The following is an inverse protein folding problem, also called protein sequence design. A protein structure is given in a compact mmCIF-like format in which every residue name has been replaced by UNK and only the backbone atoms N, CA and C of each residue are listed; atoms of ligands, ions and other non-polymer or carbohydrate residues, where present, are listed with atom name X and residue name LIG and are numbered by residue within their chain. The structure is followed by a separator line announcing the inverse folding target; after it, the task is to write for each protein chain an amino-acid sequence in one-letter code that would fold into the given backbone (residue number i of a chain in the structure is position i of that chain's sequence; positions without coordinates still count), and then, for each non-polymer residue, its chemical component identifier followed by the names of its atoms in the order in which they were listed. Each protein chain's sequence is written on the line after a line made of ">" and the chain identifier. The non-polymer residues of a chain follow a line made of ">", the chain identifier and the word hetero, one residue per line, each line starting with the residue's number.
data_IF_426624511603
#
_entry.id   IF_426624511603
#
_cell.length_a   1.000
_cell.length_b   1.000
_cell.length_c   1.000
_cell.angle_alpha   90.00
_cell.angle_beta   90.00
_cell.angle_gamma   90.00
#
_symmetry.space_group_name_H-M   'P 1'
#
loop_
_entity.id
_entity.type
_entity.pdbx_description
1 polymer ?
#
# COMPACT_ATOMS: atom_id res chain seq x y z
N UNK A 1 -35.76 -7.96 -9.57
CA UNK A 1 -35.57 -7.06 -8.60
C UNK A 1 -34.70 -5.64 -8.90
N UNK A 2 -33.34 -5.74 -8.93
CA UNK A 2 -32.36 -4.79 -9.18
C UNK A 2 -32.43 -4.33 -10.38
N UNK A 3 -32.88 -4.60 -11.94
CA UNK A 3 -32.65 -4.07 -13.20
C UNK A 3 -34.06 -3.06 -13.26
N UNK A 4 -35.20 -3.48 -12.16
CA UNK A 4 -36.54 -2.56 -12.20
C UNK A 4 -36.13 -1.58 -11.38
N UNK A 5 -35.50 -1.85 -10.38
CA UNK A 5 -35.11 -0.30 -9.48
C UNK A 5 -34.37 0.52 -9.88
N UNK A 6 -33.39 0.03 -10.75
CA UNK A 6 -31.96 1.01 -11.17
C UNK A 6 -32.04 1.25 -12.80
N UNK A 7 -32.39 0.30 -13.60
CA UNK A 7 -32.26 -0.50 -14.77
C UNK A 7 -31.08 -0.35 -15.65
N UNK A 8 -30.91 0.48 -16.35
CA UNK A 8 -29.14 0.69 -17.06
C UNK A 8 -28.63 2.01 -16.89
N UNK A 9 -29.36 2.38 -15.48
CA UNK A 9 -27.82 3.49 -14.66
C UNK A 9 -27.42 3.25 -13.75
N UNK A 10 -26.15 3.72 -13.53
CA UNK A 10 -25.09 3.33 -12.31
C UNK A 10 -26.07 3.94 -11.16
N UNK A 11 -25.99 3.00 -9.64
CA UNK A 11 -26.75 2.99 -8.66
C UNK A 11 -26.93 4.22 -7.86
N UNK A 12 -26.10 5.04 -8.36
CA UNK A 12 -25.63 6.70 -7.62
C UNK A 12 -26.32 8.05 -8.30
N UNK A 13 -26.82 7.47 -9.52
CA UNK A 13 -27.33 8.39 -10.19
C UNK A 13 -28.88 9.20 -9.78
N UNK A 14 -29.73 8.37 -9.52
CA UNK A 14 -30.67 8.99 -8.37
C UNK A 14 -30.42 9.59 -6.96
N UNK A 15 -29.14 9.35 -6.72
CA UNK A 15 -29.13 10.00 -5.42
C UNK A 15 -28.85 11.60 -5.41
N UNK A 16 -29.46 12.46 -4.53
CA UNK A 16 -28.66 13.37 -4.08
C UNK A 16 -28.91 14.38 -2.81
N UNK A 17 -27.57 14.66 -2.45
CA UNK A 17 -27.16 14.79 -1.22
C UNK A 17 -27.91 16.70 -0.55
N UNK A 18 -28.23 16.27 0.60
CA UNK A 18 -28.70 17.64 1.37
C UNK A 18 -27.56 18.14 1.93
N UNK A 19 -27.55 19.80 1.76
CA UNK A 19 -26.10 20.37 2.15
C UNK A 19 -26.63 21.67 2.20
N UNK A 20 -25.95 22.97 3.13
CA UNK A 20 -26.16 24.23 2.98
C UNK A 20 -25.42 24.70 1.81
N UNK A 21 -26.01 25.67 1.01
CA UNK A 21 -25.73 26.41 -0.41
C UNK A 21 -25.81 25.46 -1.68
N UNK A 22 -25.10 26.18 -2.72
CA UNK A 22 -24.84 25.59 -3.95
C UNK A 22 -23.30 24.69 -3.81
N UNK A 23 -22.82 24.97 -2.96
CA UNK A 23 -20.93 24.08 -2.93
C UNK A 23 -20.97 23.56 -2.04
N UNK A 24 -20.93 21.92 -2.70
CA UNK A 24 -21.16 21.10 -1.26
C UNK A 24 -19.82 20.58 -0.71
N UNK A 25 -19.85 20.46 0.88
CA UNK A 25 -18.60 20.10 1.64
C UNK A 25 -17.51 19.19 0.78
N UNK A 26 -16.15 19.52 0.72
CA UNK A 26 -15.36 18.58 0.06
C UNK A 26 -15.40 17.19 0.58
N UNK A 27 -15.95 17.26 1.83
CA UNK A 27 -15.98 15.68 2.54
C UNK A 27 -17.23 14.61 3.07
N UNK A 28 -17.80 14.21 2.19
CA UNK A 28 -18.62 13.53 2.68
C UNK A 28 -18.68 12.83 4.23
N UNK A 29 -19.90 12.27 4.70
CA UNK A 29 -19.95 12.07 6.16
C UNK A 29 -19.23 10.92 5.91
N UNK A 30 -18.83 10.76 7.38
CA UNK A 30 -18.23 9.35 7.71
C UNK A 30 -18.33 7.82 7.63
N UNK A 31 -19.94 7.66 7.81
CA UNK A 31 -20.93 6.80 7.77
C UNK A 31 -21.98 6.76 7.83
N UNK A 32 -23.09 6.58 7.02
CA UNK A 32 -24.17 6.43 7.26
C UNK A 32 -25.30 5.19 7.97
N UNK A 33 -24.61 4.30 8.55
CA UNK A 33 -24.60 3.62 9.62
C UNK A 33 -24.23 4.10 11.08
N UNK A 34 -25.14 4.01 12.23
CA UNK A 34 -24.61 4.46 13.46
C UNK A 34 -25.22 3.91 14.58
N UNK A 35 -24.75 2.86 15.40
CA UNK A 35 -25.24 2.09 16.41
C UNK A 35 -26.25 1.29 15.52
N UNK A 36 -25.94 1.08 14.58
CA UNK A 36 -27.19 -0.13 13.72
C UNK A 36 -28.32 0.74 13.59
N UNK A 37 -28.32 1.63 13.18
CA UNK A 37 -29.75 2.46 12.86
C UNK A 37 -28.81 3.56 12.01
N UNK A 38 -29.96 3.47 10.26
CA UNK A 38 -29.45 4.32 9.14
C UNK A 38 -29.78 6.22 9.56
N UNK A 39 -28.80 6.75 9.03
CA UNK A 39 -29.37 8.35 8.62
C UNK A 39 -30.67 8.50 7.92
N UNK A 40 -31.18 9.62 8.06
CA UNK A 40 -32.04 10.35 7.35
C UNK A 40 -32.02 9.57 5.97
N UNK A 41 -31.20 10.29 5.25
CA UNK A 41 -30.99 9.84 3.74
C UNK A 41 -29.94 9.48 3.45
N UNK A 42 -29.55 7.77 3.98
CA UNK A 42 -28.67 7.05 3.49
C UNK A 42 -27.85 7.11 2.46
N UNK A 43 -26.58 6.96 2.26
CA UNK A 43 -26.07 7.08 0.59
C UNK A 43 -26.48 5.73 -0.02
N UNK A 44 -26.39 5.41 -1.34
CA UNK A 44 -27.15 3.97 -2.54
C UNK A 44 -26.48 3.40 -2.09
N UNK A 45 -25.04 3.22 -1.49
CA UNK A 45 -25.47 1.69 -0.93
C UNK A 45 -25.29 1.11 0.18
N UNK A 46 -26.25 2.33 1.09
CA UNK A 46 -26.23 1.79 2.57
C UNK A 46 -27.68 2.04 2.68
N UNK A 47 -28.63 2.60 1.58
CA UNK A 47 -29.90 2.10 1.72
C UNK A 47 -30.29 0.88 1.51
N UNK A 48 -29.44 -0.13 0.27
CA UNK A 48 -30.12 -1.37 0.13
C UNK A 48 -28.66 -2.17 0.47
N UNK A 49 -29.97 -3.38 1.03
CA UNK A 49 -29.11 -4.41 1.95
C UNK A 49 -28.21 -5.32 0.90
N UNK A 50 -28.85 -5.12 0.00
CA UNK A 50 -28.83 -6.30 -1.22
C UNK A 50 -27.39 -6.39 -1.87
N UNK A 51 -26.71 -4.78 -2.40
CA UNK A 51 -25.68 -4.45 -2.55
C UNK A 51 -24.39 -4.70 -1.46
N UNK A 52 -24.04 -5.57 -1.92
CA UNK A 52 -22.49 -6.22 -1.24
C UNK A 52 -21.54 -5.64 -2.43
N UNK A 53 -20.41 -4.82 -1.26
CA UNK A 53 -19.63 -4.31 -1.39
C UNK A 53 -17.87 -5.38 -1.71
N UNK A 54 -18.42 -6.62 -2.83
CA UNK A 54 -17.51 -7.10 -2.70
C UNK A 54 -16.09 -7.01 -4.13
N UNK A 55 -14.62 -7.51 -4.27
CA UNK A 55 -13.76 -7.76 -5.20
C UNK A 55 -14.84 -8.76 -6.73
N UNK A 56 -15.63 -9.52 -6.27
CA UNK A 56 -16.32 -10.74 -7.22
C UNK A 56 -16.89 -10.00 -8.07
N UNK A 57 -17.90 -9.02 -7.21
CA UNK A 57 -18.92 -7.93 -7.72
C UNK A 57 -18.31 -6.78 -8.96
N UNK A 58 -17.93 -7.37 -9.93
CA UNK A 58 -17.57 -6.51 -10.56
C UNK A 58 -17.83 -5.50 -11.68
N UNK A 59 -19.25 -5.93 -12.08
CA UNK A 59 -20.32 -5.22 -12.65
C UNK A 59 -20.84 -4.05 -11.52
N UNK A 60 -20.61 -4.33 -10.40
CA UNK A 60 -20.80 -2.75 -9.15
C UNK A 60 -19.54 -2.02 -9.25
N UNK A 61 -18.47 -2.55 -9.13
CA UNK A 61 -17.25 -2.10 -9.17
C UNK A 61 -17.22 -0.94 -10.30
N UNK A 62 -17.49 -1.41 -11.49
CA UNK A 62 -17.30 -0.49 -12.53
C UNK A 62 -18.29 0.56 -12.65
N UNK A 63 -19.19 0.82 -12.07
CA UNK A 63 -19.85 1.80 -11.76
C UNK A 63 -19.31 2.72 -11.24
N UNK A 64 -18.75 2.83 -10.35
CA UNK A 64 -17.96 3.38 -9.76
C UNK A 64 -16.55 3.95 -10.24
N UNK A 65 -15.90 3.82 -11.64
CA UNK A 65 -14.90 3.92 -12.50
C UNK A 65 -15.19 4.80 -13.14
N UNK A 66 -14.27 5.71 -13.63
CA UNK A 66 -14.28 6.81 -14.68
C UNK A 66 -14.04 5.70 -16.10
N UNK A 67 -14.93 4.79 -17.34
CA UNK A 67 -14.87 4.65 -18.46
C UNK A 67 -13.44 4.46 -18.89
N UNK A 68 -13.54 6.29 -19.10
CA UNK A 68 -11.66 6.75 -19.74
C UNK A 68 -10.77 6.73 -18.94
N UNK A 69 -10.86 7.39 -18.11
CA UNK A 69 -9.99 7.56 -17.19
C UNK A 69 -9.41 6.07 -16.06
N UNK A 70 -10.16 5.17 -16.20
CA UNK A 70 -10.03 4.16 -14.94
C UNK A 70 -9.72 4.62 -13.27
N UNK A 71 -10.47 5.61 -13.23
CA UNK A 71 -10.21 6.61 -11.61
C UNK A 71 -11.06 6.37 -11.18
N UNK A 72 -11.36 5.95 -9.82
CA UNK A 72 -12.42 5.87 -9.29
C UNK A 72 -12.95 7.54 -9.04
N UNK A 73 -14.27 7.51 -8.94
CA UNK A 73 -15.19 8.62 -8.55
C UNK A 73 -14.61 8.89 -7.52
N UNK A 74 -14.54 10.27 -7.23
CA UNK A 74 -14.91 10.86 -5.73
C UNK A 74 -15.93 11.04 -5.21
N UNK A 75 -15.81 10.91 -3.45
CA UNK A 75 -16.92 10.54 -2.66
C UNK A 75 -18.32 11.74 -3.15
N UNK A 76 -17.52 13.10 -3.87
CA UNK A 76 -19.05 14.09 -3.89
C UNK A 76 -19.70 14.17 -5.17
N UNK A 77 -19.17 13.46 -5.79
CA UNK A 77 -20.18 12.49 -7.30
C UNK A 77 -20.84 11.50 -6.71
N UNK A 78 -20.23 10.44 -6.57
CA UNK A 78 -21.24 9.07 -6.46
C UNK A 78 -21.87 9.56 -5.10
N UNK A 79 -21.65 10.67 -4.00
CA UNK A 79 -22.51 10.37 -3.13
C UNK A 79 -22.63 9.47 -1.63
N UNK A 80 -21.59 8.44 -1.98
CA UNK A 80 -21.13 7.25 -0.77
C UNK A 80 -20.34 7.89 0.42
N UNK A 81 -21.03 7.70 1.52
CA UNK A 81 -20.23 8.09 2.91
C UNK A 81 -18.20 7.34 2.90
N UNK A 82 -18.02 7.97 3.21
CA UNK A 82 -16.62 8.04 3.24
C UNK A 82 -16.04 6.05 3.76
N UNK A 83 -16.98 6.09 4.94
CA UNK A 83 -16.48 4.14 5.26
C UNK A 83 -16.52 3.42 3.81
N UNK A 84 -17.78 3.58 3.34
CA UNK A 84 -17.98 2.43 1.83
C UNK A 84 -17.03 3.10 0.61
N UNK A 85 -16.70 3.83 0.36
CA UNK A 85 -15.79 4.83 -0.38
C UNK A 85 -14.35 3.81 -0.05
N UNK A 86 -13.82 3.70 1.13
CA UNK A 86 -12.63 3.35 1.49
C UNK A 86 -12.61 1.67 1.32
N UNK A 87 -13.99 0.89 1.13
CA UNK A 87 -14.41 -0.40 0.97
C UNK A 87 -14.19 -0.67 -0.05
N UNK A 88 -15.13 0.08 -1.17
CA UNK A 88 -14.82 -0.37 -2.52
C UNK A 88 -13.47 0.37 -2.96
N UNK A 89 -12.29 1.45 -2.75
CA UNK A 89 -11.32 1.58 -3.23
C UNK A 89 -10.69 0.10 -2.62
N UNK A 90 -10.77 -0.14 -1.32
CA UNK A 90 -9.63 -1.47 -0.83
C UNK A 90 -10.46 -3.06 -2.02
N UNK A 91 -11.89 -2.91 -2.19
CA UNK A 91 -12.49 -4.08 -2.89
C UNK A 91 -12.08 -3.91 -4.66
N UNK A 92 -11.72 -2.96 -5.16
CA UNK A 92 -11.54 -2.48 -6.37
C UNK A 92 -9.65 -2.72 -6.38
N UNK A 93 -9.02 -2.33 -5.53
CA UNK A 93 -7.63 -2.90 -5.20
C UNK A 93 -7.57 -4.46 -5.19
N UNK A 94 -7.93 -5.00 -4.35
CA UNK A 94 -8.20 -6.64 -4.72
C UNK A 94 -8.60 -7.50 -5.53
N UNK A 95 -9.80 -6.63 -6.18
CA UNK A 95 -10.32 -6.81 -7.42
C UNK A 95 -9.28 -6.49 -8.70
N UNK A 96 -8.07 -5.91 -8.59
CA UNK A 96 -6.82 -5.66 -9.41
C UNK A 96 -5.91 -6.51 -9.42
N UNK A 97 -5.51 -6.66 -7.71
CA UNK A 97 -4.41 -7.52 -7.64
C UNK A 97 -4.72 -9.61 -7.80
N UNK A 98 -6.20 -10.00 -7.86
CA UNK A 98 -6.66 -10.61 -8.05
C UNK A 98 -6.74 -11.04 -9.47
N UNK A 99 -7.35 -9.96 -10.32
CA UNK A 99 -7.60 -9.59 -11.55
C UNK A 99 -5.69 -10.31 -11.94
N UNK A 100 -5.93 -11.69 -12.70
CA UNK A 100 -4.10 -12.42 -13.05
C UNK A 100 -4.32 -11.30 -14.31
N UNK A 101 -2.82 -10.64 -13.86
CA UNK A 101 -2.21 -9.75 -15.58
C UNK A 101 -2.27 -10.61 -16.32
N UNK A 102 -3.22 -11.10 -17.63
CA UNK A 102 -2.82 -11.52 -18.69
C UNK A 102 -1.96 -10.04 -18.54
N UNK A 103 -0.71 -10.49 -18.49
CA UNK A 103 0.43 -9.96 -18.96
C UNK A 103 0.82 -10.61 -20.58
N UNK A 104 -0.12 -9.84 -21.58
CA UNK A 104 0.74 -9.99 -23.05
C UNK A 104 2.01 -9.53 -22.54
N UNK A 105 3.04 -10.01 -21.88
CA UNK A 105 4.42 -9.82 -22.23
C UNK A 105 4.24 -9.58 -23.87
N UNK A 106 3.79 -8.52 -24.87
CA UNK A 106 4.62 -8.80 -26.37
C UNK A 106 6.52 -8.96 -25.95
N UNK A 107 6.59 -9.94 -26.07
CA UNK A 107 7.82 -10.55 -26.25
C UNK A 107 8.16 -10.38 -27.80
N UNK A 108 8.72 -9.51 -28.13
CA UNK A 108 8.90 -9.15 -29.41
C UNK A 108 9.73 -7.90 -29.33
N UNK A 109 11.04 -8.06 -29.51
CA UNK A 109 12.21 -6.83 -30.01
C UNK A 109 12.43 -6.09 -30.82
N UNK A 110 11.18 -4.78 -30.98
CA UNK A 110 11.08 -3.91 -31.97
C UNK A 110 10.06 -3.06 -31.80
N UNK A 111 10.36 -1.96 -31.10
CA UNK A 111 8.66 -1.02 -31.24
C UNK A 111 8.38 -0.75 -32.68
N UNK A 112 6.74 -1.25 -32.84
CA UNK A 112 6.44 -1.19 -34.18
C UNK A 112 5.64 0.58 -33.88
N UNK A 113 5.42 1.44 -34.84
CA UNK A 113 5.16 2.49 -34.80
C UNK A 113 3.78 2.07 -35.58
N UNK A 114 2.70 2.11 -34.24
CA UNK A 114 1.34 1.92 -34.29
C UNK A 114 0.68 2.99 -33.95
N UNK A 115 -0.02 3.73 -34.96
CA UNK A 115 -0.94 4.56 -34.44
C UNK A 115 -1.92 4.67 -33.06
N UNK A 116 -2.50 5.32 -32.92
CA UNK A 116 -3.71 4.91 -31.43
C UNK A 116 -4.98 4.77 -32.06
N UNK A 117 -4.87 3.69 -31.94
CA UNK A 117 -6.32 3.31 -32.36
C UNK A 117 -7.09 2.96 -31.16
N UNK A 118 -8.57 3.25 -31.24
CA UNK A 118 -9.36 3.45 -30.18
C UNK A 118 -10.34 2.15 -29.80
N UNK A 119 -10.85 2.08 -28.67
CA UNK A 119 -12.01 1.10 -28.27
C UNK A 119 -11.98 -0.05 -28.97
N UNK A 120 -10.72 -0.94 -27.96
CA UNK A 120 -11.28 -2.62 -27.61
C UNK A 120 -12.92 -2.95 -26.53
N UNK A 121 -14.13 -3.32 -27.04
CA UNK A 121 -15.12 -3.74 -25.97
C UNK A 121 -14.15 -4.19 -24.50
N UNK A 122 -14.75 -3.98 -23.71
CA UNK A 122 -14.36 -4.76 -22.42
C UNK A 122 -14.24 -6.16 -22.32
N UNK A 123 -13.69 -7.35 -22.39
CA UNK A 123 -13.70 -8.87 -22.23
C UNK A 123 -14.82 -8.70 -20.72
N UNK A 124 -15.44 -9.60 -20.56
CA UNK A 124 -16.67 -9.68 -19.37
C UNK A 124 -15.74 -10.39 -18.33
N UNK A 125 -15.01 -10.17 -17.28
CA UNK A 125 -14.53 -10.92 -16.35
C UNK A 125 -13.69 -10.38 -15.24
N UNK A 126 -13.23 -8.83 -15.68
CA UNK A 126 -12.33 -8.25 -14.96
C UNK A 126 -12.20 -7.11 -15.24
N UNK A 127 -11.50 -6.49 -14.18
CA UNK A 127 -11.71 -4.58 -14.04
C UNK A 127 -10.73 -4.23 -14.87
N UNK A 128 -10.67 -3.47 -15.81
CA UNK A 128 -9.46 -2.84 -16.95
C UNK A 128 -8.39 -2.05 -15.82
N UNK A 129 -7.70 -2.29 -16.18
CA UNK A 129 -6.25 -1.47 -15.13
C UNK A 129 -5.43 -1.20 -16.85
N UNK A 130 -4.73 0.29 -16.99
CA UNK A 130 -3.83 0.21 -17.64
C UNK A 130 -2.65 0.28 -17.14
N UNK A 131 -1.89 -0.50 -17.52
CA UNK A 131 -0.88 -0.82 -16.68
C UNK A 131 0.17 -0.17 -18.00
N UNK A 132 0.82 0.58 -17.53
CA UNK A 132 2.17 1.19 -18.82
C UNK A 132 3.54 0.23 -18.70
N UNK A 133 3.76 -0.07 -19.87
CA UNK A 133 5.20 -1.05 -19.80
C UNK A 133 5.95 0.17 -19.73
N UNK A 134 6.86 -0.39 -18.40
CA UNK A 134 7.76 0.24 -17.95
C UNK A 134 9.46 -0.43 -18.43
N UNK A 135 10.10 0.21 -19.17
CA UNK A 135 11.48 -0.19 -20.07
C UNK A 135 12.13 -0.40 -18.34
N UNK A 136 12.90 -1.88 -18.63
CA UNK A 136 14.08 -2.37 -17.72
C UNK A 136 14.82 -1.35 -17.85
N UNK A 137 15.34 -0.82 -16.91
CA UNK A 137 16.43 0.26 -16.71
C UNK A 137 18.03 -0.42 -17.68
N UNK A 138 18.23 0.14 -18.87
CA UNK A 138 19.33 -0.28 -19.51
C UNK A 138 20.69 -0.23 -18.40
N UNK A 139 20.86 -1.29 -17.47
CA UNK A 139 22.15 -1.10 -16.07
C UNK A 139 22.36 -2.73 -16.95
N UNK A 140 23.74 -3.14 -16.29
CA UNK A 140 24.32 -4.12 -16.60
C UNK A 140 23.77 -4.69 -15.39
N UNK A 141 22.79 -5.71 -15.57
CA UNK A 141 22.66 -7.34 -14.84
C UNK A 141 23.29 -7.91 -14.36
N UNK A 142 24.80 -7.72 -14.50
CA UNK A 142 25.92 -8.45 -13.71
C UNK A 142 26.43 -8.72 -12.58
N UNK A 143 25.94 -10.23 -11.85
CA UNK A 143 25.98 -10.36 -10.56
C UNK A 143 27.49 -10.60 -10.57
N UNK A 144 28.48 -10.13 -10.90
CA UNK A 144 30.24 -9.95 -10.92
C UNK A 144 30.43 -9.34 -9.62
N UNK A 145 29.72 -8.11 -9.23
CA UNK A 145 29.97 -6.92 -8.41
C UNK A 145 29.96 -7.79 -6.96
N UNK A 146 31.24 -7.80 -6.05
CA UNK A 146 31.47 -8.17 -5.25
C UNK A 146 30.32 -7.73 -3.81
N UNK A 147 29.73 -7.16 -4.17
CA UNK A 147 28.97 -6.79 -2.86
C UNK A 147 27.39 -7.70 -3.50
N UNK A 148 27.49 -8.69 -4.32
CA UNK A 148 26.24 -9.14 -4.53
C UNK A 148 27.25 -10.69 -4.93
N UNK A 149 27.89 -10.98 -5.09
CA UNK A 149 28.91 -11.85 -4.56
C UNK A 149 29.15 -12.49 -3.25
N UNK A 150 29.74 -13.98 -2.81
CA UNK A 150 30.79 -14.23 -1.76
C UNK A 150 31.97 -13.41 -1.53
N UNK A 151 31.58 -12.34 -0.65
CA UNK A 151 33.11 -11.49 0.00
C UNK A 151 33.64 -12.54 0.83
N UNK A 152 35.10 -12.69 0.44
CA UNK A 152 35.92 -13.71 1.30
C UNK A 152 35.97 -12.88 2.70
N UNK A 153 35.91 -14.28 3.84
CA UNK A 153 35.88 -13.80 5.27
C UNK A 153 37.07 -12.96 5.71
N UNK A 154 37.28 -12.09 6.21
CA UNK A 154 38.76 -10.99 6.30
C UNK A 154 39.11 -12.21 7.22
N UNK A 155 40.73 -11.66 7.75
CA UNK A 155 41.40 -12.67 8.39
C UNK A 155 40.82 -12.66 10.20
N UNK A 156 40.14 -11.84 10.43
CA UNK A 156 39.53 -11.38 11.91
C UNK A 156 38.88 -12.30 12.11
N UNK A 157 37.76 -12.42 11.01
CA UNK A 157 36.49 -13.53 11.39
C UNK A 157 36.82 -15.24 10.91
N UNK A 158 37.83 -15.37 10.96
CA UNK A 158 38.10 -17.51 10.63
C UNK A 158 37.67 -17.66 11.70
N UNK A 159 37.36 -17.95 12.77
CA UNK A 159 36.28 -18.42 13.81
C UNK A 159 35.16 -17.56 14.15
N UNK A 160 33.80 -18.63 14.65
CA UNK A 160 33.13 -17.88 15.38
C UNK A 160 33.18 -17.23 15.81
N UNK A 161 32.31 -16.22 15.95
CA UNK A 161 32.06 -15.42 17.21
C UNK A 161 33.37 -14.47 17.60
N UNK A 162 34.17 -14.33 16.65
CA UNK A 162 35.47 -13.79 16.84
C UNK A 162 34.91 -12.13 16.44
N UNK A 163 35.40 -11.35 17.45
CA UNK A 163 34.98 -9.86 16.85
C UNK A 163 36.36 -9.17 15.76
N UNK A 164 35.71 -8.25 15.39
CA UNK A 164 36.75 -7.50 14.01
C UNK A 164 37.80 -6.74 14.52
N UNK A 165 37.56 -5.98 15.83
CA UNK A 165 39.10 -5.54 16.44
C UNK A 165 39.09 -6.13 17.39
N UNK A 166 39.91 -6.03 18.14
CA UNK A 166 40.40 -7.01 19.38
C UNK A 166 39.42 -6.07 20.60
N UNK A 167 38.78 -4.74 20.59
CA UNK A 167 38.69 -3.69 21.61
C UNK A 167 37.10 -3.80 21.70
N UNK A 168 36.29 -4.51 20.55
CA UNK A 168 35.14 -5.02 20.92
C UNK A 168 34.82 -5.86 22.06
N UNK A 169 35.81 -6.98 22.39
CA UNK A 169 35.89 -7.87 23.38
C UNK A 169 36.42 -6.91 25.01
N UNK A 170 35.39 -6.97 26.05
CA UNK A 170 35.60 -6.50 27.09
C UNK A 170 37.27 -7.01 27.60
N UNK A 171 38.19 -5.79 27.89
CA UNK A 171 39.30 -6.00 28.26
C UNK A 171 39.22 -5.33 29.83
N UNK A 172 39.74 -6.23 30.89
CA UNK A 172 39.67 -5.75 32.11
C UNK A 172 40.84 -4.74 32.21
N UNK A 173 40.60 -3.07 32.55
CA UNK A 173 41.74 -2.46 32.62
C UNK A 173 42.63 -2.63 33.84
N UNK A 174 44.09 -2.18 34.17
CA UNK A 174 44.43 -2.66 35.16
C UNK A 174 43.97 -1.65 36.46
N UNK A 175 44.55 -2.61 37.46
CA UNK A 175 43.88 -1.77 38.77
C UNK A 175 44.62 -0.22 39.05
N UNK A 176 45.79 -0.41 38.67
CA UNK A 176 46.33 1.18 38.64
C UNK A 176 45.64 2.39 37.82
N UNK A 177 45.45 2.39 37.08
CA UNK A 177 44.64 3.12 35.74
C UNK A 177 43.36 3.20 36.93
N UNK A 178 42.56 1.88 36.87
CA UNK A 178 41.56 2.15 37.90
C UNK A 178 41.32 2.88 39.05
N UNK A 179 41.95 2.64 39.86
CA UNK A 179 42.65 3.52 40.31
C UNK A 179 43.14 5.16 40.70
N UNK A 180 43.69 5.38 39.58
CA UNK A 180 43.73 6.73 38.74
C UNK A 180 42.47 7.56 38.57
N UNK A 181 41.67 6.88 37.75
CA UNK A 181 40.37 7.34 37.24
C UNK A 181 39.24 7.03 38.76
N UNK A 182 39.57 6.68 39.76
CA UNK A 182 38.89 6.81 40.76
C UNK A 182 38.55 7.76 41.36
N UNK A 183 40.21 8.23 41.53
CA UNK A 183 40.91 9.61 42.53
C UNK A 183 40.06 10.55 41.23
N UNK A 184 40.22 10.63 40.26
CA UNK A 184 40.29 11.63 39.72
C UNK A 184 38.77 12.33 39.45
N UNK A 185 37.45 10.84 39.48
CA UNK A 185 36.20 11.39 39.61
C UNK A 185 35.23 11.00 40.75
N UNK A 186 36.50 11.12 41.85
CA UNK A 186 35.66 10.49 42.94
C UNK A 186 34.41 11.51 43.65
N UNK A 187 33.80 12.07 43.30
CA UNK A 187 32.33 12.82 43.40
C UNK A 187 31.36 12.21 42.35
N UNK A 188 31.58 11.71 41.59
CA UNK A 188 30.85 11.41 40.09
C UNK A 188 30.59 9.97 39.97
N UNK A 189 31.36 9.19 40.87
CA UNK A 189 31.35 7.74 40.27
C UNK A 189 29.82 6.86 40.31
N UNK A 190 29.50 5.71 39.35
CA UNK A 190 28.33 5.36 39.65
C UNK A 190 28.42 3.51 40.55
N UNK A 191 27.49 3.81 41.61
CA UNK A 191 27.73 2.45 42.51
C UNK A 191 27.43 1.27 42.23
N UNK A 192 26.85 0.99 41.21
CA UNK A 192 26.27 -0.21 40.55
C UNK A 192 26.96 -0.46 38.99
N UNK A 193 27.87 -0.87 38.91
CA UNK A 193 28.79 -1.08 37.64
C UNK A 193 29.14 -2.96 38.19
N UNK A 194 28.53 -3.82 37.04
CA UNK A 194 29.07 -5.20 37.60
C UNK A 194 30.47 -5.45 37.16
N UNK A 195 31.30 -6.41 37.88
CA UNK A 195 32.42 -6.68 37.96
C UNK A 195 32.72 -7.55 37.01
N UNK A 196 32.00 -8.25 36.53
CA UNK A 196 32.15 -8.94 35.11
C UNK A 196 31.36 -8.37 33.85
N UNK A 197 31.63 -8.70 32.48
CA UNK A 197 31.64 -8.35 31.94
C UNK A 197 30.17 -8.79 30.90
N UNK A 198 29.05 -7.81 30.33
CA UNK A 198 28.16 -8.61 30.16
C UNK A 198 28.43 -9.92 28.85
N UNK A 199 27.80 -10.94 29.07
CA UNK A 199 28.11 -11.82 28.15
C UNK A 199 27.56 -11.81 26.88
#
# INVERSE_FOLDING_TARGET
>A
EYRATYGDKPVWDGYRRNHKGSVPPQRTRRACLRRGKHVGNPCPICRDRNLLVDFRNIKLLDQFICPHSGVIFHPIHTGICMKQHRRLSQAIAQAQDHGEPQTRVFGGSRPPRVPPRPSMPPFPGLLWLHIPFVPVPEEDFSNQHAAVGKTPPAPALKGPGQAWYPWYEWQQPSAAEVARMRRLYRGFLKENYPDTPPS
#
